data_IF_787629251438
#
_entry.id   IF_787629251438
#
_cell.length_a   1.000
_cell.length_b   1.000
_cell.length_c   1.000
_cell.angle_alpha   90.00
_cell.angle_beta   90.00
_cell.angle_gamma   90.00
#
_symmetry.space_group_name_H-M   'P 1'
#
loop_
_entity.id
_entity.type
_entity.pdbx_description
1 polymer ?
#
# COMPACT_ATOMS: atom_id res chain seq x y z
N UNK A 1 -7.08 8.46 36.86
CA UNK A 1 -6.64 8.53 35.30
C UNK A 1 -5.79 7.50 34.72
N UNK A 2 -5.79 6.17 34.47
CA UNK A 2 -4.74 5.63 34.20
C UNK A 2 -4.19 6.09 32.93
N UNK A 3 -3.76 6.29 32.35
CA UNK A 3 -2.71 6.39 30.94
C UNK A 3 -3.04 4.85 30.11
N UNK A 4 -3.17 4.76 28.91
CA UNK A 4 -3.60 3.37 28.46
C UNK A 4 -1.83 2.98 28.31
N UNK A 5 -1.89 1.68 28.16
CA UNK A 5 -0.56 0.89 28.79
C UNK A 5 0.08 1.15 27.31
N UNK A 6 1.19 1.44 27.33
CA UNK A 6 2.27 1.19 25.73
C UNK A 6 2.08 -0.09 25.34
N UNK A 7 1.81 -0.93 24.78
CA UNK A 7 1.54 -1.79 23.93
C UNK A 7 2.26 -2.13 22.75
N UNK A 8 3.33 -2.29 22.43
CA UNK A 8 3.67 -2.58 21.78
C UNK A 8 2.98 -3.01 20.35
N UNK A 9 2.99 -1.94 19.34
CA UNK A 9 2.33 -1.81 18.09
C UNK A 9 2.54 -3.02 16.84
N UNK A 10 1.88 -4.08 16.78
CA UNK A 10 2.05 -4.89 15.43
C UNK A 10 1.26 -4.11 14.35
N UNK A 11 2.05 -4.24 13.24
CA UNK A 11 1.43 -4.30 11.75
C UNK A 11 -0.17 -4.82 11.81
N UNK A 12 -0.33 -5.82 12.13
CA UNK A 12 -1.40 -6.49 12.03
C UNK A 12 -2.90 -6.22 12.47
N UNK A 13 -2.20 -5.12 13.49
CA UNK A 13 -3.89 -4.82 13.87
C UNK A 13 -4.22 -3.52 12.88
N UNK A 14 -3.83 -2.85 11.93
CA UNK A 14 -4.24 -1.83 11.16
C UNK A 14 -4.73 -2.45 9.74
N UNK A 15 -4.56 -3.85 9.34
CA UNK A 15 -4.78 -4.54 8.15
C UNK A 15 -6.14 -5.43 8.71
N UNK A 16 -5.90 -5.66 9.97
CA UNK A 16 -7.09 -7.24 10.12
C UNK A 16 -8.37 -6.30 10.32
N UNK A 17 -8.32 -4.87 10.28
CA UNK A 17 -10.22 -4.40 10.28
C UNK A 17 -10.84 -4.42 8.88
N UNK A 18 -9.71 -4.92 7.70
CA UNK A 18 -10.36 -4.87 6.39
C UNK A 18 -9.65 -6.11 6.13
N UNK A 19 -10.53 -6.90 4.71
CA UNK A 19 -10.28 -8.10 4.01
C UNK A 19 -9.09 -7.92 3.10
N UNK A 20 -8.25 -7.64 3.73
CA UNK A 20 -6.61 -7.53 2.96
C UNK A 20 -6.69 -8.99 2.27
N UNK A 21 -6.03 -8.81 0.73
CA UNK A 21 -5.31 -10.15 -0.11
C UNK A 21 -4.33 -9.87 -0.97
N UNK A 22 -3.48 -10.69 -0.69
CA UNK A 22 -2.33 -10.61 -0.85
C UNK A 22 -1.97 -11.07 -2.69
N UNK A 23 -1.76 -10.05 -3.21
CA UNK A 23 -1.52 -9.94 -4.89
C UNK A 23 -0.25 -10.86 -5.79
N UNK A 24 0.77 -11.18 -4.25
CA UNK A 24 2.55 -11.34 -4.69
C UNK A 24 3.39 -10.54 -3.61
N UNK A 25 4.49 -11.48 -3.90
CA UNK A 25 5.66 -11.19 -2.75
C UNK A 25 7.25 -10.42 -3.91
N UNK A 26 7.76 -9.44 -3.53
CA UNK A 26 9.12 -9.32 -3.92
C UNK A 26 10.14 -9.69 -3.03
N UNK A 27 11.33 -9.81 -3.64
CA UNK A 27 12.49 -9.91 -2.66
C UNK A 27 12.84 -8.92 -3.05
N UNK A 28 13.09 -7.78 -1.84
CA UNK A 28 13.90 -6.66 -1.76
C UNK A 28 15.40 -6.92 -1.36
N UNK A 29 16.42 -6.64 -2.14
CA UNK A 29 17.78 -6.77 -1.73
C UNK A 29 18.73 -5.77 -2.22
N UNK A 30 20.01 -5.93 -1.75
CA UNK A 30 21.07 -4.74 -1.96
C UNK A 30 20.79 -4.45 -2.63
N UNK A 31 21.14 -5.44 -4.43
CA UNK A 31 20.52 -4.82 -5.36
C UNK A 31 19.96 -4.36 -6.32
N UNK A 32 18.54 -4.31 -5.56
CA UNK A 32 17.57 -3.60 -6.07
C UNK A 32 17.51 -2.62 -6.48
N UNK A 33 17.01 -1.62 -7.77
CA UNK A 33 16.98 -0.49 -7.75
C UNK A 33 15.72 0.14 -7.92
N UNK A 34 14.60 -0.84 -7.98
CA UNK A 34 13.16 -0.15 -7.66
C UNK A 34 12.47 -1.29 -7.73
N UNK A 35 11.41 -1.60 -6.93
CA UNK A 35 10.10 -2.55 -7.15
C UNK A 35 8.69 -1.46 -6.66
N UNK A 36 7.85 -2.53 -6.84
CA UNK A 36 6.36 -2.14 -6.60
C UNK A 36 5.64 -2.80 -7.03
N UNK A 37 4.02 -2.08 -6.53
CA UNK A 37 2.78 -2.59 -6.70
C UNK A 37 1.99 -1.77 -7.37
N UNK A 38 0.63 -2.17 -8.31
CA UNK A 38 0.05 -2.17 -9.22
C UNK A 38 -1.44 -2.55 -8.96
N UNK A 39 -2.27 -1.85 -8.80
CA UNK A 39 -3.70 -2.61 -8.66
C UNK A 39 -4.86 -1.52 -9.60
N UNK A 40 -5.59 -1.81 -10.09
CA UNK A 40 -7.04 -1.40 -10.67
C UNK A 40 -8.12 -1.44 -9.60
N UNK A 41 -8.59 -0.97 -9.20
CA UNK A 41 -9.83 -0.90 -8.64
C UNK A 41 -11.60 -0.01 -9.33
N UNK A 42 -12.26 -1.12 -9.44
CA UNK A 42 -13.82 -0.66 -9.85
C UNK A 42 -14.56 0.00 -8.35
N UNK A 43 -15.44 0.86 -8.68
CA UNK A 43 -16.56 1.12 -7.92
C UNK A 43 -18.16 0.45 -8.39
N UNK A 44 -18.18 -1.14 -8.06
CA UNK A 44 -19.06 -2.18 -8.82
C UNK A 44 -20.65 -1.33 -7.56
N UNK A 45 -20.14 -0.65 -6.23
CA UNK A 45 -21.54 -0.69 -5.23
C UNK A 45 -20.92 0.75 -4.55
N UNK A 46 -21.72 1.21 -3.31
CA UNK A 46 -21.05 2.51 -2.82
C UNK A 46 -20.09 1.27 -1.51
N UNK A 47 -18.99 2.20 -1.53
CA UNK A 47 -17.60 1.77 -0.77
C UNK A 47 -16.96 2.79 0.69
N UNK A 48 -16.93 2.57 1.55
CA UNK A 48 -16.54 3.45 2.47
C UNK A 48 -14.94 3.68 2.62
N UNK A 49 -14.71 2.65 2.34
CA UNK A 49 -12.24 2.69 2.32
C UNK A 49 -12.49 1.67 0.93
N UNK A 50 -10.96 1.68 0.28
CA UNK A 50 -10.11 1.06 0.17
C UNK A 50 -8.71 1.45 1.02
N UNK A 51 -8.12 -0.19 0.60
CA UNK A 51 -6.43 -0.04 1.37
C UNK A 51 -5.72 -0.93 0.46
N UNK A 52 -4.44 -0.42 0.22
CA UNK A 52 -3.59 -0.20 -0.13
C UNK A 52 -2.17 -0.46 0.18
N UNK A 53 -1.63 -1.66 0.35
CA UNK A 53 0.10 -1.59 0.80
C UNK A 53 0.90 -2.47 0.05
N UNK A 54 2.48 -2.40 0.46
CA UNK A 54 3.78 -2.43 0.62
C UNK A 54 4.49 -3.07 2.10
N UNK A 55 4.28 -4.78 2.19
CA UNK A 55 4.94 -4.86 3.94
C UNK A 55 5.64 -5.50 3.64
N UNK A 56 6.79 -5.50 4.59
CA UNK A 56 7.94 -6.11 4.82
C UNK A 56 7.28 -7.77 5.35
N UNK A 57 7.23 -8.90 5.08
CA UNK A 57 6.71 -9.84 5.31
C UNK A 57 7.83 -10.98 6.12
N UNK A 58 8.30 -10.01 6.65
CA UNK A 58 9.54 -10.91 8.10
C UNK A 58 9.15 -10.91 9.34
N UNK A 59 8.87 -12.42 9.56
CA UNK A 59 8.87 -12.80 11.30
C UNK A 59 10.18 -12.10 12.03
N UNK A 60 10.83 -11.80 11.12
CA UNK A 60 12.31 -11.60 12.04
C UNK A 60 12.54 -10.51 12.68
N UNK A 61 11.72 -9.00 11.72
CA UNK A 61 11.76 -7.80 11.97
C UNK A 61 11.17 -7.36 13.42
N UNK A 62 11.58 -6.88 14.24
CA UNK A 62 10.65 -6.01 15.29
C UNK A 62 9.86 -4.90 15.08
N UNK A 63 10.20 -4.44 13.79
CA UNK A 63 9.76 -3.60 13.18
C UNK A 63 9.68 -3.58 11.42
N UNK A 64 8.37 -3.79 11.20
CA UNK A 64 8.77 -4.51 9.53
C UNK A 64 8.43 -3.16 8.68
N UNK A 65 9.23 -2.61 7.71
CA UNK A 65 9.14 -1.54 6.71
C UNK A 65 7.64 -2.24 5.78
N UNK A 66 6.57 -0.81 5.87
CA UNK A 66 5.69 -0.72 5.67
C UNK A 66 5.54 0.49 4.79
N UNK A 67 4.77 0.40 3.92
CA UNK A 67 3.99 1.87 3.10
C UNK A 67 2.40 0.87 2.68
N UNK A 68 1.52 2.10 3.61
CA UNK A 68 0.45 1.43 3.44
C UNK A 68 -0.45 2.71 3.54
N UNK A 69 -1.30 3.06 2.64
CA UNK A 69 -2.76 3.80 2.84
C UNK A 69 -3.89 3.41 2.76
N UNK A 70 -5.16 4.23 4.16
CA UNK A 70 -6.12 3.85 3.38
C UNK A 70 -6.87 4.97 3.06
N UNK A 71 -7.68 5.11 1.66
CA UNK A 71 -8.27 5.76 1.11
C UNK A 71 -10.10 5.78 1.92
N UNK A 72 -10.26 6.92 2.33
CA UNK A 72 -11.65 7.35 2.63
C UNK A 72 -12.47 7.46 1.33
N UNK A 73 -13.47 7.15 1.01
CA UNK A 73 -14.15 7.08 -0.33
C UNK A 73 -15.44 8.29 -0.10
N UNK A 74 -15.29 8.52 0.97
CA UNK A 74 -16.89 9.81 1.53
C UNK A 74 -15.77 10.71 1.60
N UNK A 75 -15.00 11.10 1.89
CA UNK A 75 -14.61 12.18 2.36
C UNK A 75 -13.31 12.90 1.04
N UNK A 76 -12.71 11.40 0.31
CA UNK A 76 -11.37 11.54 -0.35
C UNK A 76 -10.12 11.44 0.17
N UNK A 77 -10.21 11.36 2.13
CA UNK A 77 -8.66 11.78 2.35
C UNK A 77 -7.89 10.05 2.29
N UNK A 78 -6.70 10.30 2.60
CA UNK A 78 -5.61 9.29 1.86
C UNK A 78 -5.19 9.50 3.06
N UNK A 79 -5.15 8.74 4.27
CA UNK A 79 -4.41 8.34 5.32
C UNK A 79 -3.29 7.16 5.32
N UNK A 80 -2.09 7.94 6.15
CA UNK A 80 -1.39 6.87 5.91
C UNK A 80 -1.42 6.19 7.47
N UNK A 81 -1.48 4.87 7.32
CA UNK A 81 -2.06 3.88 8.33
C UNK A 81 -0.92 2.98 8.68
N UNK A 82 0.11 3.25 8.14
CA UNK A 82 1.62 2.31 8.32
C UNK A 82 2.54 3.28 8.74
N UNK A 83 2.04 4.96 9.36
CA UNK A 83 2.99 5.47 10.27
C UNK A 83 2.05 6.39 10.99
N UNK A 84 1.12 5.93 11.01
CA UNK A 84 -0.42 6.97 11.56
C UNK A 84 0.01 8.43 11.42
N UNK A 85 0.26 8.59 10.76
CA UNK A 85 0.55 9.98 10.57
C UNK A 85 -0.39 11.41 10.26
N UNK A 86 -1.37 11.06 9.75
CA UNK A 86 -3.00 11.28 9.41
C UNK A 86 -3.07 11.18 8.05
N UNK A 87 -3.59 12.56 7.22
CA UNK A 87 -3.99 12.69 6.16
C UNK A 87 -2.94 13.27 5.44
N UNK A 88 -2.26 12.58 4.27
CA UNK A 88 -1.23 13.05 3.11
C UNK A 88 -1.75 13.14 2.28
N UNK A 89 -2.88 12.88 1.48
CA UNK A 89 -3.95 13.81 0.36
C UNK A 89 -4.94 13.84 0.27
N UNK A 90 -5.62 13.80 -1.15
CA UNK A 90 -7.00 13.67 -1.21
C UNK A 90 -7.11 13.04 -2.43
N UNK A 91 -8.48 12.54 -2.88
CA UNK A 91 -8.56 11.98 -4.20
C UNK A 91 -9.71 12.61 -4.48
N UNK A 92 -9.84 12.93 -5.43
CA UNK A 92 -10.80 13.89 -6.20
C UNK A 92 -12.03 12.77 -6.46
N UNK A 93 -13.37 12.63 -5.38
CA UNK A 93 -14.25 12.03 -5.58
C UNK A 93 -15.14 11.64 -6.87
N UNK A 94 -14.77 12.63 -7.76
CA UNK A 94 -15.45 11.56 -9.32
C UNK A 94 -14.79 10.89 -9.60
N UNK A 95 -13.30 10.77 -9.56
CA UNK A 95 -12.84 9.62 -9.93
C UNK A 95 -12.96 8.37 -9.65
N UNK A 96 -12.72 8.26 -8.27
CA UNK A 96 -13.98 6.88 -7.40
C UNK A 96 -15.21 6.62 -8.09
N UNK A 97 -16.08 7.66 -8.10
CA UNK A 97 -17.64 7.66 -8.70
C UNK A 97 -17.98 7.10 -10.00
N UNK A 98 -16.62 7.48 -10.80
CA UNK A 98 -16.82 7.09 -12.28
C UNK A 98 -16.04 5.85 -12.63
N UNK A 99 -15.42 5.12 -11.27
CA UNK A 99 -14.20 4.02 -11.32
C UNK A 99 -15.49 2.64 -11.88
N UNK A 100 -15.34 2.29 -13.44
CA UNK A 100 -15.76 1.32 -13.67
C UNK A 100 -14.89 0.33 -14.21
N UNK A 101 -14.97 -0.94 -14.59
CA UNK A 101 -14.08 -1.92 -15.89
C UNK A 101 -13.20 -1.06 -17.21
N UNK A 102 -14.05 -0.07 -17.23
CA UNK A 102 -13.66 0.28 -18.71
C UNK A 102 -12.45 1.88 -18.07
N UNK A 103 -12.63 2.37 -17.00
CA UNK A 103 -12.00 3.48 -16.55
C UNK A 103 -11.47 3.04 -15.22
N UNK A 104 -11.07 1.97 -14.14
CA UNK A 104 -10.89 1.75 -13.07
C UNK A 104 -9.74 2.88 -12.26
N UNK A 105 -10.30 3.18 -11.31
CA UNK A 105 -9.18 3.77 -10.37
C UNK A 105 -7.81 2.97 -10.40
N UNK A 106 -6.58 3.74 -10.72
CA UNK A 106 -5.31 3.38 -10.40
C UNK A 106 -4.28 3.40 -9.66
N UNK A 107 -4.07 2.23 -8.82
CA UNK A 107 -3.45 2.53 -7.34
C UNK A 107 -1.78 1.87 -7.22
N UNK A 108 -0.61 2.46 -7.24
CA UNK A 108 0.43 2.17 -7.41
C UNK A 108 1.18 2.57 -6.40
N UNK A 109 2.29 1.82 -5.96
CA UNK A 109 3.58 2.04 -5.26
C UNK A 109 4.81 1.84 -5.93
N UNK A 110 5.10 2.85 -6.26
CA UNK A 110 6.91 2.78 -6.98
C UNK A 110 7.71 2.78 -5.85
N UNK A 111 8.72 2.22 -5.45
CA UNK A 111 9.82 2.41 -4.40
C UNK A 111 11.16 2.22 -5.13
N UNK A 112 11.62 3.15 -5.04
CA UNK A 112 13.08 3.51 -5.24
C UNK A 112 14.38 2.73 -4.15
N UNK A 113 15.02 2.20 -4.13
CA UNK A 113 16.45 1.84 -3.45
C UNK A 113 17.49 3.28 -3.76
N UNK A 114 17.40 3.68 -2.76
CA UNK A 114 18.86 4.97 -2.64
C UNK A 114 20.07 4.32 -1.80
N UNK A 115 20.99 3.45 -1.81
CA UNK A 115 21.63 3.03 -0.76
C UNK A 115 20.54 2.23 0.27
N UNK A 116 20.46 2.43 1.31
CA UNK A 116 19.87 2.06 2.65
C UNK A 116 18.36 2.96 2.75
N UNK A 117 18.52 3.73 1.99
CA UNK A 117 16.86 4.62 2.12
C UNK A 117 15.73 3.92 0.71
N UNK A 118 15.00 3.51 1.05
CA UNK A 118 13.93 3.03 0.95
C UNK A 118 13.00 4.65 0.45
N UNK A 119 12.60 5.12 -1.18
CA UNK A 119 12.20 5.96 -1.24
C UNK A 119 10.91 5.80 -2.19
N UNK A 120 9.37 6.05 -1.30
CA UNK A 120 8.43 5.59 -2.30
C UNK A 120 7.73 6.73 -2.38
N UNK A 121 6.96 6.27 -3.56
CA UNK A 121 6.06 7.48 -4.20
C UNK A 121 4.51 6.19 -4.54
N UNK A 122 3.47 7.20 -4.04
CA UNK A 122 2.40 6.93 -4.29
C UNK A 122 1.26 7.23 -5.22
N UNK A 123 1.01 6.90 -6.41
CA UNK A 123 0.02 7.41 -7.24
C UNK A 123 -1.70 6.27 -7.12
N UNK A 124 -2.50 7.14 -7.00
CA UNK A 124 -3.58 7.02 -6.80
C UNK A 124 -4.62 7.73 -8.32
N UNK A 125 -4.82 7.00 -9.42
CA UNK A 125 -5.47 7.82 -10.29
C UNK A 125 -4.42 8.56 -11.22
N UNK A 126 -4.57 10.09 -11.71
CA UNK A 126 -3.88 10.83 -11.86
C UNK A 126 -2.40 11.42 -11.20
N UNK A 127 -2.69 11.64 -9.85
CA UNK A 127 -2.41 11.98 -8.81
C UNK A 127 -0.92 11.70 -8.29
N UNK A 128 -0.14 12.10 -7.97
CA UNK A 128 1.07 11.41 -6.70
C UNK A 128 0.96 11.86 -5.71
N UNK A 129 1.32 11.14 -4.75
CA UNK A 129 1.78 12.10 -3.11
C UNK A 129 3.05 11.32 -2.84
N UNK A 130 3.97 12.37 -2.48
CA UNK A 130 5.37 12.25 -1.90
C UNK A 130 5.16 11.03 -0.38
N UNK A 131 5.37 10.20 -0.05
CA UNK A 131 5.70 9.40 0.88
C UNK A 131 6.77 9.49 1.77
N UNK A 132 6.91 9.41 3.34
CA UNK A 132 8.18 9.47 3.76
C UNK A 132 8.84 7.99 3.47
N UNK A 133 10.08 8.84 3.30
CA UNK A 133 12.04 7.68 3.20
C UNK A 133 11.56 6.80 4.05
N UNK A 134 12.02 5.82 4.00
CA UNK A 134 12.07 5.27 5.52
C UNK A 134 14.18 4.00 5.07
N UNK A 135 14.50 3.67 6.03
CA UNK A 135 15.82 3.09 6.49
C UNK A 135 15.58 1.61 6.11
N UNK A 136 16.10 1.33 5.21
CA UNK A 136 15.93 -0.63 5.20
C UNK A 136 17.52 -1.15 4.48
N UNK A 137 18.18 -1.71 5.74
CA UNK A 137 19.76 -1.66 5.27
C UNK A 137 19.45 -3.27 4.94
N UNK A 138 18.71 -4.30 4.93
CA UNK A 138 18.71 -5.40 5.05
C UNK A 138 18.11 -6.14 3.28
N UNK A 139 17.78 -7.71 3.32
CA UNK A 139 17.48 -8.01 2.69
C UNK A 139 16.26 -8.92 3.15
N UNK A 140 14.99 -8.43 2.49
CA UNK A 140 13.37 -8.99 2.91
C UNK A 140 12.27 -9.21 1.66
N UNK A 141 11.47 -9.98 2.19
CA UNK A 141 10.34 -10.06 1.03
C UNK A 141 9.36 -9.42 1.49
N UNK A 142 8.75 -8.50 0.77
CA UNK A 142 7.88 -7.31 0.58
C UNK A 142 6.48 -8.17 0.15
N UNK A 143 5.24 -7.86 0.49
CA UNK A 143 3.90 -8.67 0.24
C UNK A 143 2.92 -7.21 0.36
N UNK A 144 2.53 -7.36 -1.72
CA UNK A 144 1.51 -7.12 -2.10
C UNK A 144 -0.35 -7.06 -1.64
N UNK A 145 -0.66 -5.85 -0.85
CA UNK A 145 -1.90 -6.03 -0.20
C UNK A 145 -2.65 -4.91 -0.72
N UNK A 146 -3.99 -5.36 -1.25
CA UNK A 146 -4.82 -4.51 -0.86
C UNK A 146 -6.15 -5.20 -0.24
N UNK A 147 -7.23 -3.94 0.04
CA UNK A 147 -8.28 -4.22 1.00
C UNK A 147 -9.74 -3.29 0.32
N UNK A 148 -10.97 -3.91 0.93
CA UNK A 148 -12.01 -3.23 1.27
C UNK A 148 -12.71 -3.56 2.56
N UNK A 149 -13.69 -2.50 2.79
CA UNK A 149 -14.23 -2.68 3.97
C UNK A 149 -15.93 -3.15 3.79
N UNK A 150 -16.39 -2.97 2.78
CA UNK A 150 -17.63 -3.91 2.06
C UNK A 150 -17.86 -5.70 2.33
N UNK A 151 -18.76 -5.49 3.41
CA UNK A 151 -19.59 -7.10 3.63
C UNK A 151 -20.23 -7.84 2.90
N UNK A 152 -19.80 -8.97 2.58
CA UNK A 152 -20.33 -9.38 1.50
C UNK A 152 -19.60 -9.77 -0.01
N UNK A 153 -19.11 -8.47 -0.32
CA UNK A 153 -18.23 -8.04 -1.39
C UNK A 153 -16.93 -9.27 -1.69
N UNK A 154 -17.19 -9.84 -2.72
CA UNK A 154 -15.77 -10.35 -3.29
C UNK A 154 -14.59 -9.26 -2.71
N UNK A 155 -13.81 -9.62 -2.81
CA UNK A 155 -12.01 -9.07 -3.17
C UNK A 155 -12.30 -8.65 -4.95
N UNK A 156 -12.10 -9.80 -5.71
CA UNK A 156 -12.34 -9.73 -7.07
C UNK A 156 -13.77 -8.60 -7.91
N UNK A 157 -14.59 -8.36 -6.96
CA UNK A 157 -15.67 -7.77 -7.44
C UNK A 157 -14.85 -6.32 -7.56
N UNK A 158 -14.41 -5.80 -6.39
CA UNK A 158 -13.68 -4.75 -6.74
C UNK A 158 -11.93 -4.20 -6.88
N UNK A 159 -11.59 -5.48 -7.00
CA UNK A 159 -9.93 -5.28 -7.83
C UNK A 159 -9.41 -6.28 -8.72
N UNK A 160 -8.87 -5.46 -9.47
CA UNK A 160 -8.06 -6.43 -10.53
C UNK A 160 -6.95 -7.21 -10.21
N UNK A 161 -6.86 -8.75 -10.38
CA UNK A 161 -5.14 -8.82 -10.36
C UNK A 161 -4.41 -8.35 -10.36
N UNK A 162 -3.75 -7.75 -9.27
CA UNK A 162 -2.23 -6.90 -8.95
C UNK A 162 -1.14 -7.30 -9.96
N UNK A 163 -0.46 -6.25 -9.89
CA UNK A 163 0.91 -6.57 -10.83
C UNK A 163 2.22 -6.01 -9.73
N UNK A 164 2.83 -7.01 -9.36
CA UNK A 164 4.39 -6.81 -8.77
C UNK A 164 5.15 -6.87 -9.70
N UNK A 165 6.36 -6.00 -8.79
CA UNK A 165 7.90 -6.42 -9.97
C UNK A 165 8.95 -5.68 -9.13
N UNK A 166 9.99 -6.13 -10.05
CA UNK A 166 11.25 -5.55 -9.23
C UNK A 166 12.39 -5.70 -10.08
N UNK A 167 13.20 -4.75 -10.16
CA UNK A 167 14.10 -4.65 -11.00
C UNK A 167 15.53 -4.48 -10.14
N UNK A 168 16.62 -5.58 -10.68
CA UNK A 168 18.10 -5.02 -10.06
C UNK A 168 18.59 -4.22 -11.00
N UNK A 169 20.15 -4.05 -9.98
CA UNK A 169 20.67 -3.49 -10.80
C UNK A 169 21.82 -4.28 -11.76
N UNK A 170 21.92 -3.90 -12.92
CA UNK A 170 22.69 -4.63 -13.78
C UNK A 170 23.91 -4.64 -13.45
N UNK A 171 24.73 -5.81 -13.03
CA UNK A 171 26.39 -5.48 -12.52
C UNK A 171 26.81 -5.38 -13.85
N UNK A 172 27.83 -4.59 -14.22
CA UNK A 172 28.62 -4.41 -15.10
C UNK A 172 30.03 -5.69 -14.96
N UNK A 173 30.03 -6.88 -15.15
CA UNK A 173 31.42 -7.95 -14.97
C UNK A 173 32.29 -6.86 -15.41
#
# INVERSE_FOLDING_TARGET
MKLPSDTPWSPASTLSDVSAQCHGRIRVRYCTKNFGFEIRACNPVSHPSLVFALVEDSRASQHPVQFAVRVDLESGEIWDIANNTGVIGWLELDDWKTADEEHPLVMRWEVERAGDALIPRLQIGDEEWLYPSVLFSGDAPFAALSGHDVEGLAHREVFSPGYVWCQDKISRS
#
